data_IF_344499841441
#
_entry.id   IF_344499841441
#
_cell.length_a   1.000
_cell.length_b   1.000
_cell.length_c   1.000
_cell.angle_alpha   90.00
_cell.angle_beta   90.00
_cell.angle_gamma   90.00
#
_symmetry.space_group_name_H-M   'P 1'
#
loop_
_entity.id
_entity.type
_entity.pdbx_description
1 polymer ?
#
# COMPACT_ATOMS: atom_id res chain seq x y z
N UNK A 1 14.94 26.06 12.71
CA UNK A 1 13.81 25.00 12.43
C UNK A 1 14.64 24.05 11.30
N UNK A 2 13.86 24.78 10.07
CA UNK A 2 13.81 23.94 8.52
C UNK A 2 15.55 23.82 8.35
N UNK A 3 16.24 24.65 8.65
CA UNK A 3 17.58 24.32 7.99
C UNK A 3 18.36 23.37 8.55
N UNK A 4 18.12 23.11 10.51
CA UNK A 4 18.59 21.62 11.00
C UNK A 4 17.83 20.67 10.40
N UNK A 5 16.39 20.38 10.32
CA UNK A 5 15.78 19.44 9.90
C UNK A 5 16.19 18.70 8.18
N UNK A 6 16.37 19.95 7.48
CA UNK A 6 17.15 19.57 5.85
C UNK A 6 18.32 19.22 6.13
N UNK A 7 19.16 20.00 6.66
CA UNK A 7 20.11 19.33 7.26
C UNK A 7 20.72 18.21 7.63
N UNK A 8 19.59 17.31 8.50
CA UNK A 8 20.14 16.47 9.23
C UNK A 8 19.35 15.08 8.27
N UNK A 9 18.00 16.08 7.52
CA UNK A 9 17.54 14.56 6.59
C UNK A 9 18.45 14.28 5.11
N UNK A 10 19.20 15.26 5.21
CA UNK A 10 20.20 15.58 3.81
C UNK A 10 21.43 14.43 4.61
N UNK A 11 21.92 14.64 5.54
CA UNK A 11 22.85 13.62 6.04
C UNK A 11 22.37 12.76 6.42
N UNK A 12 21.71 11.76 6.90
CA UNK A 12 21.15 10.66 6.60
C UNK A 12 21.18 10.09 5.42
N UNK A 13 20.25 10.82 4.15
CA UNK A 13 20.11 10.04 3.68
C UNK A 13 21.65 10.17 2.20
N UNK A 14 22.63 10.80 2.51
CA UNK A 14 24.19 10.19 1.93
C UNK A 14 24.45 9.56 3.00
N UNK A 15 24.35 9.18 4.33
CA UNK A 15 25.46 8.17 5.46
C UNK A 15 24.51 6.84 4.64
N UNK A 16 23.33 6.74 4.05
CA UNK A 16 22.79 5.45 3.75
C UNK A 16 22.80 5.13 1.89
N UNK A 17 24.11 6.38 1.34
CA UNK A 17 24.56 6.06 -0.04
C UNK A 17 22.70 6.27 -0.90
N UNK A 18 21.93 7.10 0.03
CA UNK A 18 20.55 7.23 -1.09
C UNK A 18 19.50 6.23 -0.68
N UNK A 19 19.97 4.86 -0.71
CA UNK A 19 19.13 3.63 -0.65
C UNK A 19 18.61 3.03 0.38
N UNK A 20 17.61 3.79 0.67
CA UNK A 20 16.61 4.40 1.22
C UNK A 20 15.89 2.94 1.78
N UNK A 21 15.83 1.79 0.98
CA UNK A 21 15.06 0.49 1.19
C UNK A 21 15.80 -0.49 1.87
N UNK A 22 17.46 -0.27 2.05
CA UNK A 22 18.34 -0.77 2.53
C UNK A 22 17.95 -0.45 4.10
N UNK A 23 17.81 0.62 4.29
CA UNK A 23 17.85 1.32 5.76
C UNK A 23 16.92 0.45 6.52
N UNK A 24 15.60 0.07 5.94
CA UNK A 24 15.10 -1.28 6.21
C UNK A 24 15.22 -2.35 6.94
N UNK A 25 16.31 -2.53 5.88
CA UNK A 25 16.82 -3.97 6.05
C UNK A 25 17.69 -4.64 7.40
N UNK A 26 17.98 -3.29 8.05
CA UNK A 26 18.66 -3.71 9.46
C UNK A 26 17.41 -3.83 10.41
N UNK A 27 16.65 -2.97 10.72
CA UNK A 27 15.24 -3.08 11.19
C UNK A 27 14.86 -4.62 11.04
N UNK A 28 14.65 -5.51 9.62
CA UNK A 28 13.85 -5.96 9.61
C UNK A 28 14.86 -7.50 10.14
N UNK A 29 15.84 -7.25 9.90
CA UNK A 29 17.24 -8.23 10.51
C UNK A 29 17.17 -8.89 11.90
N UNK A 30 17.29 -7.53 13.04
CA UNK A 30 16.83 -7.30 14.41
C UNK A 30 15.66 -7.38 14.67
N UNK A 31 14.42 -7.89 14.14
CA UNK A 31 13.41 -7.47 14.16
C UNK A 31 12.38 -6.61 15.71
N UNK A 32 12.94 -5.32 14.41
CA UNK A 32 12.25 -4.26 15.24
C UNK A 32 11.12 -3.90 14.30
N UNK A 33 11.04 -3.86 13.21
CA UNK A 33 9.90 -4.24 12.50
C UNK A 33 9.68 -5.47 11.92
N UNK A 34 8.60 -6.06 11.62
CA UNK A 34 7.92 -6.26 10.07
C UNK A 34 7.42 -5.68 8.87
N UNK A 35 8.31 -6.82 8.06
CA UNK A 35 7.96 -5.91 6.44
C UNK A 35 7.08 -7.08 5.68
N UNK A 36 6.33 -6.63 5.10
CA UNK A 36 5.11 -7.25 4.06
C UNK A 36 6.05 -7.14 2.81
N UNK A 37 5.53 -7.55 1.71
CA UNK A 37 5.25 -7.72 0.39
C UNK A 37 4.50 -7.47 -0.12
N UNK A 38 4.13 -6.81 -1.48
CA UNK A 38 2.55 -6.79 -2.18
C UNK A 38 3.32 -7.26 -3.44
N UNK A 39 2.06 -6.83 -4.30
CA UNK A 39 2.33 -7.35 -5.69
C UNK A 39 3.01 -6.51 -6.74
N UNK A 40 3.51 -7.67 -7.63
CA UNK A 40 4.83 -6.82 -8.61
C UNK A 40 4.22 -5.17 -9.22
N UNK A 41 3.32 -4.61 -9.56
CA UNK A 41 2.58 -3.96 -9.65
C UNK A 41 1.13 -3.23 -9.11
N UNK A 42 1.26 -3.55 -7.83
CA UNK A 42 -0.46 -3.31 -7.29
C UNK A 42 -1.40 -3.64 -7.89
N UNK A 43 -1.80 -4.87 -8.89
CA UNK A 43 -3.14 -4.73 -9.38
C UNK A 43 -4.37 -5.17 -8.59
N UNK A 44 -5.08 -4.39 -8.90
CA UNK A 44 -6.73 -4.98 -8.05
C UNK A 44 -7.43 -5.77 -8.45
N UNK A 45 -6.38 -7.03 -7.63
CA UNK A 45 -6.85 -8.17 -7.75
C UNK A 45 -8.03 -9.26 -7.83
N UNK A 46 -9.33 -8.50 -7.27
CA UNK A 46 -10.73 -8.53 -7.77
C UNK A 46 -10.97 -8.34 -9.18
N UNK A 47 -10.65 -7.67 -10.28
CA UNK A 47 -10.98 -7.57 -11.31
C UNK A 47 -9.75 -8.58 -12.14
N UNK A 48 -9.15 -9.71 -12.11
CA UNK A 48 -8.19 -10.49 -12.90
C UNK A 48 -8.43 -11.92 -12.30
N UNK A 49 -9.50 -12.18 -11.25
CA UNK A 49 -10.11 -13.30 -10.62
C UNK A 49 -9.86 -14.79 -11.71
N UNK A 50 -10.66 -14.14 -12.82
CA UNK A 50 -10.51 -15.21 -14.33
C UNK A 50 -9.32 -15.40 -14.55
N UNK A 51 -8.07 -15.06 -14.53
CA UNK A 51 -7.05 -15.04 -14.95
C UNK A 51 -5.55 -15.35 -13.88
N UNK A 52 -6.16 -16.58 -13.53
CA UNK A 52 -4.73 -17.62 -12.43
C UNK A 52 -3.46 -16.81 -12.50
N UNK A 53 -2.99 -17.11 -13.90
CA UNK A 53 -1.53 -16.86 -14.19
C UNK A 53 -1.30 -15.93 -13.79
N UNK A 54 -2.05 -14.75 -14.30
CA UNK A 54 -1.70 -13.16 -14.39
C UNK A 54 -1.72 -12.80 -12.80
N UNK A 55 -2.32 -13.24 -12.19
CA UNK A 55 -2.84 -13.80 -10.46
C UNK A 55 -1.57 -13.94 -9.45
N UNK A 56 -0.87 -15.49 -9.71
CA UNK A 56 0.60 -15.91 -9.76
C UNK A 56 1.64 -15.07 -10.20
N UNK A 57 1.65 -14.55 -11.43
CA UNK A 57 2.92 -13.69 -11.65
C UNK A 57 3.02 -12.42 -10.73
N UNK A 58 2.17 -11.79 -10.43
CA UNK A 58 1.83 -10.45 -9.37
C UNK A 58 2.52 -11.11 -8.26
N UNK A 59 1.77 -12.05 -7.32
CA UNK A 59 2.22 -12.66 -6.17
C UNK A 59 3.61 -13.22 -5.83
N UNK A 60 4.23 -13.95 -7.33
CA UNK A 60 5.58 -14.58 -7.17
C UNK A 60 6.33 -12.97 -7.63
N UNK A 61 6.42 -11.93 -8.35
CA UNK A 61 7.08 -10.98 -8.75
C UNK A 61 7.28 -10.27 -7.41
N UNK A 62 6.32 -10.11 -6.89
CA UNK A 62 6.37 -9.11 -5.25
C UNK A 62 7.42 -10.02 -4.35
N UNK A 63 7.17 -11.23 -4.29
CA UNK A 63 7.84 -12.00 -3.20
C UNK A 63 8.99 -12.17 -3.93
N UNK A 64 9.79 -12.42 -5.06
CA UNK A 64 10.97 -12.47 -5.77
C UNK A 64 11.70 -11.02 -5.55
N UNK A 65 10.80 -9.73 -5.91
CA UNK A 65 11.25 -8.49 -5.40
C UNK A 65 11.75 -8.21 -3.98
N UNK A 66 11.00 -8.56 -3.06
CA UNK A 66 11.28 -8.21 -1.38
C UNK A 66 12.32 -9.56 -1.39
N UNK A 67 12.58 -10.86 -1.85
CA UNK A 67 13.45 -11.72 -1.20
C UNK A 67 14.56 -11.34 -2.19
N UNK A 68 14.71 -10.67 -2.98
CA UNK A 68 16.35 -10.47 -3.62
C UNK A 68 16.79 -8.86 -2.70
N UNK A 69 15.88 -8.49 -2.45
CA UNK A 69 16.43 -7.22 -1.74
C UNK A 69 16.73 -7.20 -0.39
N UNK A 70 16.27 -8.28 0.63
CA UNK A 70 16.22 -8.57 1.81
C UNK A 70 17.13 -9.60 1.98
N UNK A 71 16.93 -10.94 1.26
CA UNK A 71 17.74 -12.37 1.60
C UNK A 71 17.19 -13.35 2.31
N UNK A 72 15.85 -12.84 2.21
CA UNK A 72 14.45 -13.49 3.30
C UNK A 72 13.31 -13.75 2.60
N UNK A 73 12.32 -14.64 2.73
CA UNK A 73 10.94 -14.54 1.96
C UNK A 73 9.93 -13.74 3.01
N UNK A 74 9.14 -13.23 2.35
CA UNK A 74 8.18 -12.55 3.01
C UNK A 74 7.41 -13.45 3.92
N UNK A 75 6.58 -12.95 5.13
CA UNK A 75 5.34 -13.77 5.91
C UNK A 75 4.32 -13.36 5.54
N UNK A 76 4.35 -12.19 5.55
CA UNK A 76 3.00 -11.45 4.99
C UNK A 76 2.93 -10.76 3.94
N UNK A 77 1.76 -10.64 3.73
CA UNK A 77 1.29 -9.98 1.91
C UNK A 77 0.40 -8.78 2.10
N UNK A 78 0.40 -7.77 1.71
CA UNK A 78 -0.41 -6.47 1.35
C UNK A 78 -0.96 -7.11 0.25
N UNK A 79 -2.43 -7.09 0.20
CA UNK A 79 -3.09 -7.12 -1.44
C UNK A 79 -3.59 -5.58 -1.27
N UNK A 80 -3.15 -5.56 -2.60
CA UNK A 80 -3.74 -4.07 -3.61
C UNK A 80 -5.15 -3.81 -3.11
N UNK A 81 -5.00 -2.78 -2.17
CA UNK A 81 -6.23 -2.09 -1.57
C UNK A 81 -6.59 -2.86 -0.79
N UNK A 82 -6.27 -4.21 -0.38
CA UNK A 82 -7.21 -4.69 0.98
C UNK A 82 -7.69 -5.37 -0.09
N UNK A 83 -7.88 -5.41 -1.40
CA UNK A 83 -8.84 -5.86 -2.68
C UNK A 83 -9.27 -7.99 -2.13
N UNK A 84 -9.73 -8.01 -1.71
CA UNK A 84 -9.69 -9.25 -0.99
C UNK A 84 -10.95 -9.95 -1.90
N UNK A 85 -10.72 -11.22 -3.05
CA UNK A 85 -11.96 -11.71 -3.67
C UNK A 85 -11.63 -13.47 -3.31
N UNK A 86 -12.73 -14.22 -2.70
CA UNK A 86 -12.44 -16.01 -2.80
C UNK A 86 -11.88 -16.64 -3.74
N UNK A 87 -11.16 -17.15 -3.41
CA UNK A 87 -9.66 -18.08 -3.85
C UNK A 87 -8.14 -17.44 -3.99
N UNK A 88 -8.03 -16.36 -3.68
CA UNK A 88 -6.76 -15.58 -3.18
C UNK A 88 -5.99 -16.00 -2.60
N UNK A 89 -6.84 -16.56 -1.60
CA UNK A 89 -5.73 -17.27 -0.31
C UNK A 89 -5.19 -17.72 -0.55
N UNK A 90 -5.99 -19.05 -1.85
CA UNK A 90 -5.05 -20.23 -1.89
C UNK A 90 -3.72 -19.85 -2.56
N UNK A 91 -3.67 -18.67 -3.67
CA UNK A 91 -2.72 -18.20 -4.37
C UNK A 91 -1.76 -17.48 -3.29
N UNK A 92 -1.94 -17.29 -2.08
CA UNK A 92 -0.76 -16.87 -1.35
C UNK A 92 -0.66 -17.92 0.11
N UNK A 93 -1.01 -18.62 -0.39
CA UNK A 93 -0.71 -20.14 1.01
C UNK A 93 0.18 -21.12 0.17
N UNK A 94 -0.04 -20.76 -1.24
CA UNK A 94 0.64 -21.92 -2.30
C UNK A 94 2.15 -21.04 -2.85
N UNK A 95 2.44 -19.71 -2.08
CA UNK A 95 3.77 -19.39 -2.18
C UNK A 95 4.09 -18.67 -0.66
N UNK A 96 3.66 -19.27 0.04
CA UNK A 96 4.37 -19.33 1.75
C UNK A 96 4.01 -18.59 2.24
N UNK A 97 3.32 -17.60 1.91
CA UNK A 97 2.48 -16.22 2.35
C UNK A 97 1.33 -16.57 3.69
N UNK A 98 2.36 -16.45 5.36
CA UNK A 98 1.30 -16.81 6.50
C UNK A 98 0.04 -15.90 6.58
N UNK A 99 0.29 -14.73 6.73
CA UNK A 99 -1.21 -13.62 6.63
C UNK A 99 -1.17 -12.73 5.63
N UNK A 100 -2.13 -11.93 5.55
CA UNK A 100 -2.70 -11.15 4.68
C UNK A 100 -3.41 -9.82 5.95
N UNK A 101 -3.47 -8.62 5.30
CA UNK A 101 -4.35 -7.53 6.33
C UNK A 101 -5.93 -7.34 4.94
N UNK A 102 -7.05 -7.69 6.34
CA UNK A 102 -8.63 -7.69 5.24
C UNK A 102 -8.94 -6.38 5.39
N UNK A 103 -10.11 -6.08 5.25
CA UNK A 103 -11.28 -4.90 5.61
C UNK A 103 -11.74 -5.69 6.72
N UNK A 104 -12.18 -4.44 7.85
CA UNK A 104 -13.48 -4.93 8.80
C UNK A 104 -14.46 -5.52 7.91
N UNK A 105 -14.71 -4.74 6.75
CA UNK A 105 -16.12 -5.11 6.19
C UNK A 105 -16.17 -6.92 5.95
N UNK A 106 -15.13 -7.34 5.23
CA UNK A 106 -15.06 -8.56 5.05
C UNK A 106 -15.11 -9.76 6.21
N UNK A 107 -14.79 -9.22 7.49
CA UNK A 107 -15.59 -10.14 8.62
C UNK A 107 -17.19 -9.47 9.02
N UNK A 108 -17.40 -8.31 8.91
CA UNK A 108 -18.82 -7.89 9.56
C UNK A 108 -19.58 -8.29 8.42
N UNK A 109 -19.73 -8.60 7.62
CA UNK A 109 -20.71 -8.91 6.05
C UNK A 109 -20.66 -10.26 5.88
N UNK A 110 -19.90 -10.89 6.77
CA UNK A 110 -19.93 -12.81 6.04
C UNK A 110 -21.16 -12.99 7.14
N UNK A 111 -21.76 -14.25 6.26
CA UNK A 111 -22.85 -14.55 6.98
C UNK A 111 -22.64 -15.22 8.12
N UNK A 112 -21.83 -15.46 8.68
CA UNK A 112 -21.01 -16.09 10.45
C UNK A 112 -20.39 -14.82 10.75
N UNK A 113 -20.61 -14.16 12.02
CA UNK A 113 -19.72 -13.57 12.28
C UNK A 113 -18.47 -14.51 13.28
N UNK A 114 -17.66 -14.05 13.44
CA UNK A 114 -16.89 -14.63 14.04
C UNK A 114 -16.67 -14.75 16.17
N UNK A 115 -16.20 -15.25 16.63
CA UNK A 115 -16.83 -14.82 17.94
C UNK A 115 -15.99 -13.63 18.75
N UNK A 116 -14.87 -13.75 18.07
CA UNK A 116 -14.08 -12.49 18.52
C UNK A 116 -14.17 -11.22 17.26
N UNK A 117 -15.24 -11.26 16.50
CA UNK A 117 -15.48 -10.07 15.12
C UNK A 117 -14.13 -10.09 14.58
N UNK A 118 -13.90 -8.58 14.13
CA UNK A 118 -12.68 -7.69 13.49
C UNK A 118 -11.44 -7.56 14.96
N UNK A 119 -11.33 -8.22 16.22
CA UNK A 119 -10.49 -7.54 17.03
C UNK A 119 -9.91 -8.74 17.29
N UNK A 120 -9.71 -9.85 17.03
CA UNK A 120 -8.33 -11.16 16.74
C UNK A 120 -8.25 -11.24 15.39
N UNK A 121 -6.86 -12.15 14.90
CA UNK A 121 -6.58 -12.70 14.13
C UNK A 121 -7.82 -13.69 13.62
N UNK A 122 -8.13 -13.55 12.26
CA UNK A 122 -8.92 -15.19 12.02
C UNK A 122 -8.10 -16.12 11.15
N UNK A 123 -8.79 -16.87 10.73
CA UNK A 123 -8.43 -18.03 9.24
C UNK A 123 -8.74 -18.44 8.84
N UNK A 124 -8.75 -18.54 7.54
CA UNK A 124 -9.17 -18.87 6.21
C UNK A 124 -8.85 -20.47 6.21
N UNK A 125 -10.31 -21.53 5.61
CA UNK A 125 -9.89 -22.79 4.93
C UNK A 125 -9.10 -23.60 4.81
N UNK A 126 -8.16 -22.70 3.85
CA UNK A 126 -6.77 -22.59 3.13
C UNK A 126 -5.41 -22.30 4.23
N UNK A 127 -5.68 -21.70 5.54
CA UNK A 127 -4.54 -21.42 6.54
C UNK A 127 -4.46 -20.37 6.40
N UNK A 128 -4.72 -19.36 5.47
CA UNK A 128 -4.09 -17.79 5.40
C UNK A 128 -4.67 -17.43 6.44
N UNK A 129 -3.73 -16.83 7.81
CA UNK A 129 -4.37 -15.97 8.63
C UNK A 129 -4.58 -13.83 7.94
N UNK A 130 -6.13 -14.03 8.51
CA UNK A 130 -6.31 -12.60 8.52
C UNK A 130 -6.41 -11.52 8.92
N UNK A 131 -5.84 -10.68 9.40
CA UNK A 131 -5.69 -9.45 9.82
C UNK A 131 -6.71 -8.51 9.57
N UNK A 132 -7.87 -8.48 10.27
CA UNK A 132 -8.98 -7.42 9.96
C UNK A 132 -8.46 -5.83 10.73
N UNK A 133 -8.36 -4.78 9.27
CA UNK A 133 -8.56 -3.39 10.39
C UNK A 133 -9.66 -2.68 11.26
N UNK A 134 -9.07 -2.14 12.50
CA UNK A 134 -9.95 -1.61 12.80
C UNK A 134 -10.02 -0.08 12.39
N UNK A 135 -11.46 0.17 12.14
CA UNK A 135 -11.17 1.61 11.21
C UNK A 135 -11.87 2.42 12.29
N UNK A 136 -12.44 2.13 13.30
CA UNK A 136 -12.80 3.34 14.56
C UNK A 136 -11.38 4.03 15.03
N UNK A 137 -10.57 3.47 15.86
CA UNK A 137 -9.61 3.78 15.56
C UNK A 137 -8.29 4.10 14.64
N UNK A 138 -8.78 3.97 13.47
CA UNK A 138 -8.08 4.78 12.45
C UNK A 138 -8.23 6.09 12.31
N UNK A 139 -10.08 6.07 12.52
CA UNK A 139 -10.57 7.53 11.95
C UNK A 139 -10.16 8.56 12.81
N UNK A 140 -9.55 8.08 14.19
CA UNK A 140 -8.71 9.43 14.58
C UNK A 140 -7.56 9.99 14.15
N UNK A 141 -6.95 9.26 13.50
CA UNK A 141 -5.93 9.86 12.31
C UNK A 141 -6.43 10.04 11.18
N UNK A 142 -7.51 9.21 10.32
CA UNK A 142 -7.51 9.61 9.04
C UNK A 142 -8.41 9.84 8.59
N UNK A 143 -9.26 10.66 9.43
CA UNK A 143 -10.33 11.73 9.42
C UNK A 143 -9.95 13.41 8.84
N UNK A 144 -10.12 13.61 7.82
CA UNK A 144 -9.51 14.57 7.41
C UNK A 144 -10.14 15.71 8.20
N UNK A 145 -11.77 15.63 9.04
CA UNK A 145 -12.25 16.73 9.44
C UNK A 145 -12.22 16.72 10.95
N UNK A 146 -12.02 15.35 11.47
CA UNK A 146 -11.98 15.26 13.21
C UNK A 146 -10.42 14.70 13.50
N UNK A 147 -9.63 14.21 12.66
CA UNK A 147 -8.58 13.39 13.06
C UNK A 147 -7.26 14.36 13.38
N UNK A 148 -6.14 13.83 14.21
CA UNK A 148 -5.04 14.23 14.55
C UNK A 148 -4.61 15.57 13.25
N UNK A 149 -4.34 15.11 12.09
CA UNK A 149 -3.74 15.54 11.35
C UNK A 149 -3.84 17.14 11.04
N UNK A 150 -5.74 17.48 11.14
CA UNK A 150 -6.60 18.51 10.78
C UNK A 150 -6.20 19.57 11.77
N UNK A 151 -5.45 19.45 13.41
CA UNK A 151 -5.05 20.24 14.20
C UNK A 151 -4.57 21.56 13.56
N UNK A 152 -4.85 22.94 14.15
CA UNK A 152 -4.31 24.65 13.97
C UNK A 152 -2.89 24.74 13.84
N UNK A 153 -2.48 23.82 15.14
CA UNK A 153 -0.99 23.84 15.54
C UNK A 153 0.20 23.12 14.36
N UNK A 154 -0.58 22.46 13.26
CA UNK A 154 0.20 21.74 12.54
C UNK A 154 0.34 22.12 11.36
N UNK A 155 1.53 21.59 10.64
CA UNK A 155 1.94 22.72 9.60
C UNK A 155 0.93 22.28 8.46
N UNK A 156 0.89 23.55 7.45
CA UNK A 156 -0.18 23.20 6.48
C UNK A 156 0.56 23.08 5.36
N UNK A 157 -0.54 21.90 4.91
CA UNK A 157 0.12 20.89 3.81
C UNK A 157 -0.12 21.43 2.24
N UNK A 158 -1.06 22.61 2.21
CA UNK A 158 -1.46 23.09 0.97
C UNK A 158 -0.85 24.96 0.46
N UNK A 159 0.12 24.85 1.31
CA UNK A 159 0.51 26.27 1.78
C UNK A 159 2.11 26.04 1.02
N UNK A 160 2.86 26.38 0.23
CA UNK A 160 4.00 26.59 -0.15
C UNK A 160 4.54 27.71 -0.05
N UNK A 161 5.51 28.11 0.29
CA UNK A 161 6.68 29.32 0.80
C UNK A 161 6.54 29.98 -0.38
N UNK A 162 6.63 29.47 -1.64
CA UNK A 162 6.79 29.81 -3.00
C UNK A 162 5.55 30.44 -3.60
N UNK A 163 4.50 31.07 -2.71
CA UNK A 163 3.23 31.72 -2.75
C UNK A 163 3.37 33.50 -2.35
N UNK A 164 4.17 33.67 -1.55
CA UNK A 164 5.13 34.13 -1.25
C UNK A 164 6.05 34.91 -1.34
N UNK A 165 6.97 33.81 -1.39
CA UNK A 165 8.39 34.01 -1.54
C UNK A 165 8.78 33.18 -3.34
N UNK A 166 8.18 34.09 -4.13
CA UNK A 166 8.56 33.92 -5.74
C UNK A 166 9.67 33.97 -5.77
N UNK A 167 11.11 34.84 -5.28
CA UNK A 167 12.06 35.40 -5.89
C UNK A 167 12.75 33.94 -5.67
N UNK A 168 12.61 32.70 -4.66
CA UNK A 168 13.03 31.87 -4.33
C UNK A 168 13.33 31.15 -4.97
N UNK A 169 12.34 31.19 -6.13
CA UNK A 169 12.14 29.92 -7.38
C UNK A 169 13.43 29.67 -7.89
N UNK A 170 13.73 28.23 -7.80
CA UNK A 170 15.03 27.85 -8.64
C UNK A 170 15.75 28.07 -9.95
N UNK A 171 14.11 28.10 -10.77
CA UNK A 171 14.36 28.15 -12.61
C UNK A 171 13.04 28.74 -12.94
N UNK A 172 12.39 30.10 -12.70
CA UNK A 172 11.10 30.47 -13.39
C UNK A 172 10.03 29.65 -13.62
N UNK A 173 10.46 28.19 -13.07
CA UNK A 173 8.93 27.95 -13.70
C UNK A 173 7.95 27.16 -12.41
N UNK A 174 7.62 28.46 -11.51
CA UNK A 174 6.70 28.63 -10.72
C UNK A 174 6.70 26.51 -10.27
N UNK A 175 7.59 26.16 -9.99
CA UNK A 175 7.52 24.77 -9.14
C UNK A 175 7.33 24.76 -7.93
N UNK A 176 6.83 24.45 -6.83
CA UNK A 176 6.43 24.44 -5.04
C UNK A 176 8.40 23.77 -4.86
N UNK A 177 8.96 25.00 -3.60
CA UNK A 177 10.38 25.20 -3.39
C UNK A 177 9.88 23.70 -1.94
N UNK A 178 9.01 23.38 -1.91
CA UNK A 178 8.32 22.15 -0.61
C UNK A 178 8.92 22.60 0.44
N UNK A 179 8.80 24.12 0.89
CA UNK A 179 9.16 24.22 1.70
C UNK A 179 7.64 25.09 2.51
N UNK A 180 7.30 24.61 3.61
CA UNK A 180 5.86 24.86 4.05
C UNK A 180 5.73 25.83 5.62
N UNK A 181 6.34 26.81 5.30
CA UNK A 181 6.45 28.12 6.49
C UNK A 181 4.84 28.17 7.70
N UNK A 182 4.19 27.72 6.92
CA UNK A 182 2.59 28.44 7.78
C UNK A 182 1.98 27.07 8.64
N UNK A 183 0.86 27.74 9.94
CA UNK A 183 0.83 25.94 10.40
C UNK A 183 -0.90 26.53 10.02
N UNK A 184 -2.09 25.45 10.31
CA UNK A 184 -2.89 25.65 9.67
C UNK A 184 -4.11 25.93 10.13
N UNK A 185 -4.05 26.91 11.50
CA UNK A 185 -4.53 28.06 11.93
C UNK A 185 -5.52 28.19 12.08
N UNK A 186 -6.78 27.13 11.36
CA UNK A 186 -8.39 27.47 11.68
C UNK A 186 -8.94 28.23 11.26
N UNK A 187 -8.39 28.81 10.47
CA UNK A 187 -8.97 30.22 9.43
C UNK A 187 -8.34 30.16 7.75
N UNK A 188 -8.51 31.73 7.24
CA UNK A 188 -8.20 31.73 6.25
C UNK A 188 -6.86 32.67 6.76
N UNK A 189 -6.46 33.30 7.34
CA UNK A 189 -5.31 33.68 7.69
C UNK A 189 -4.49 32.58 8.54
N UNK A 190 -3.17 32.11 8.03
CA UNK A 190 -2.68 31.57 8.12
C UNK A 190 -1.22 32.02 9.01
N UNK A 191 -1.17 31.48 10.17
CA UNK A 191 -0.09 31.80 11.24
C UNK A 191 1.33 31.12 10.86
N UNK A 192 2.47 31.65 11.09
CA UNK A 192 3.93 30.78 10.81
C UNK A 192 3.72 29.12 11.91
N UNK A 193 4.34 28.49 11.20
CA UNK A 193 4.77 27.02 11.82
C UNK A 193 5.58 27.43 13.17
N UNK A 194 4.75 26.92 14.17
CA UNK A 194 5.89 26.52 15.65
C UNK A 194 6.39 25.19 15.69
N UNK A 195 6.78 24.84 15.47
CA UNK A 195 7.91 23.57 15.84
C UNK A 195 7.32 22.71 17.41
N UNK A 196 7.24 23.76 18.29
CA UNK A 196 7.51 23.60 19.67
C UNK A 196 6.18 23.77 20.27
N UNK A 197 5.21 24.23 19.68
CA UNK A 197 3.58 24.05 19.78
C UNK A 197 3.29 23.11 19.06
N UNK A 198 3.48 22.46 17.84
CA UNK A 198 3.21 21.16 17.19
C UNK A 198 3.63 20.23 18.32
N UNK A 199 4.86 19.65 18.71
CA UNK A 199 5.29 19.09 19.04
C UNK A 199 4.60 18.76 20.98
N UNK A 200 4.09 19.95 21.06
CA UNK A 200 3.22 19.36 22.72
C UNK A 200 1.78 18.66 22.00
N UNK A 201 1.36 19.34 20.96
CA UNK A 201 -0.28 19.18 20.76
C UNK A 201 0.16 17.72 20.39
N UNK A 202 1.29 17.20 19.96
CA UNK A 202 1.87 15.84 19.47
C UNK A 202 1.66 14.64 20.30
N UNK A 203 2.41 15.42 21.47
CA UNK A 203 1.98 14.47 22.77
C UNK A 203 0.17 14.54 23.28
N UNK A 204 -0.35 15.79 23.17
CA UNK A 204 -1.51 15.45 23.65
C UNK A 204 -2.35 14.27 23.17
N UNK A 205 -2.34 14.23 21.43
CA UNK A 205 -2.63 13.53 21.01
C UNK A 205 -2.14 12.01 21.00
N UNK A 206 -1.13 11.83 21.32
CA UNK A 206 -0.54 10.32 21.80
C UNK A 206 -1.15 10.37 22.91
N UNK A 207 -1.57 10.93 24.08
CA UNK A 207 -2.02 10.50 25.49
C UNK A 207 -3.66 10.25 24.98
N UNK A 208 -4.46 10.72 23.77
CA UNK A 208 -5.57 10.59 23.54
C UNK A 208 -5.74 9.26 23.10
N UNK A 209 -4.93 8.79 21.88
CA UNK A 209 -4.98 7.45 21.58
C UNK A 209 -4.77 6.62 22.30
N UNK A 210 -3.70 6.69 22.97
CA UNK A 210 -3.50 5.65 24.32
C UNK A 210 -4.74 5.55 24.88
N UNK A 211 -5.42 6.25 25.69
CA UNK A 211 -7.29 6.42 26.93
C UNK A 211 -7.93 5.68 25.41
N UNK A 212 -7.71 6.30 24.18
CA UNK A 212 -9.15 5.92 23.17
C UNK A 212 -8.71 4.26 23.01
N UNK A 213 -7.51 4.07 23.07
CA UNK A 213 -7.47 2.83 22.80
C UNK A 213 -7.77 1.30 23.82
N UNK A 214 -7.40 1.92 25.04
CA UNK A 214 -7.22 1.54 26.70
C UNK A 214 -9.14 1.30 27.00
N UNK A 215 -9.71 2.68 26.64
CA UNK A 215 -11.05 2.53 26.52
C UNK A 215 -11.76 1.02 25.56
N UNK A 216 -11.39 1.16 24.20
CA UNK A 216 -12.19 0.58 23.51
C UNK A 216 -11.42 -0.90 23.65
N UNK A 217 -10.54 -1.36 24.14
CA UNK A 217 -9.70 -2.61 25.02
C UNK A 217 -10.64 -3.05 26.10
N UNK A 218 -11.51 -2.19 26.69
CA UNK A 218 -12.17 -2.71 28.12
C UNK A 218 -13.38 -3.21 27.27
N UNK A 219 -13.98 -2.34 26.66
CA UNK A 219 -15.54 -2.28 26.16
C UNK A 219 -14.97 -3.43 25.48
N UNK A 220 -14.40 -4.10 24.25
CA UNK A 220 -14.46 -5.11 23.30
C UNK A 220 -13.99 -6.59 24.44
N UNK A 221 -13.47 -6.58 24.60
CA UNK A 221 -12.52 -7.90 26.20
C UNK A 221 -14.19 -7.93 26.32
N UNK A 222 -14.54 -6.85 27.37
CA UNK A 222 -15.92 -8.05 27.76
C UNK A 222 -16.54 -8.54 27.07
N UNK A 223 -16.73 -8.56 25.83
CA UNK A 223 -17.78 -9.25 24.52
C UNK A 223 -17.08 -10.54 24.22
N UNK A 224 -15.58 -10.05 23.73
CA UNK A 224 -14.86 -11.42 23.05
C UNK A 224 -14.20 -12.10 24.13
N UNK A 225 -14.22 -12.01 25.45
CA UNK A 225 -13.57 -12.45 26.53
C UNK A 225 -12.51 -12.92 26.04
N UNK A 226 -11.20 -11.91 25.42
CA UNK A 226 -10.21 -12.11 24.89
C UNK A 226 -9.55 -10.98 25.07
N UNK A 227 -8.22 -10.41 25.26
CA UNK A 227 -7.21 -9.06 24.69
C UNK A 227 -7.48 -9.02 23.40
N UNK A 228 -8.05 -7.94 23.05
CA UNK A 228 -8.39 -7.21 21.46
C UNK A 228 -6.71 -7.14 21.20
N UNK A 229 -6.30 -7.64 19.14
CA UNK A 229 -5.79 -6.80 18.76
C UNK A 229 -6.65 -6.10 17.85
N UNK A 230 -5.96 -5.01 17.55
CA UNK A 230 -6.34 -3.64 17.11
C UNK A 230 -5.09 -3.54 15.69
N UNK A 231 -5.83 -3.86 14.31
CA UNK A 231 -4.86 -3.91 13.12
C UNK A 231 -5.45 -1.92 12.60
N UNK A 232 -4.35 -1.75 12.83
CA UNK A 232 -4.15 -0.05 11.88
C UNK A 232 -3.43 0.92 10.62
N UNK A 233 -3.92 -0.45 9.24
CA UNK A 233 -3.22 0.01 8.35
C UNK A 233 -3.61 1.57 8.11
N UNK A 234 -2.30 2.42 7.40
CA UNK A 234 -2.10 3.59 6.84
C UNK A 234 -1.38 3.72 5.85
N UNK A 235 -1.59 4.47 4.64
CA UNK A 235 -0.74 4.93 3.62
C UNK A 235 0.40 5.69 4.46
N UNK A 236 1.79 5.31 4.24
CA UNK A 236 2.85 5.09 4.70
C UNK A 236 3.50 7.35 4.50
N UNK A 237 2.88 8.05 3.25
CA UNK A 237 3.07 9.01 3.11
C UNK A 237 2.18 9.59 3.97
N UNK A 238 1.19 9.35 4.71
CA UNK A 238 0.50 10.44 5.75
C UNK A 238 1.42 10.32 6.72
N UNK A 239 2.18 9.97 7.02
CA UNK A 239 3.30 10.29 8.50
C UNK A 239 4.29 11.10 7.93
N UNK A 240 4.52 12.39 7.35
CA UNK A 240 5.86 13.08 7.44
C UNK A 240 5.71 13.94 6.35
N UNK A 241 5.03 13.58 5.21
CA UNK A 241 4.34 14.28 3.92
C UNK A 241 3.26 14.93 4.34
N UNK A 242 1.88 14.01 3.96
CA UNK A 242 0.71 14.89 4.63
C UNK A 242 0.68 15.40 5.72
N UNK A 243 0.87 14.39 7.03
CA UNK A 243 0.91 14.92 7.90
C UNK A 243 2.57 15.21 8.58
N UNK A 244 2.81 16.53 8.71
CA UNK A 244 4.35 16.68 8.79
C UNK A 244 4.69 16.02 10.45
N UNK A 245 4.22 16.02 10.79
CA UNK A 245 4.50 16.00 12.61
C UNK A 245 4.31 14.26 12.65
N UNK A 246 3.71 13.15 12.09
CA UNK A 246 3.03 12.17 12.03
C UNK A 246 4.28 11.23 12.29
N UNK A 247 6.00 11.34 11.66
CA UNK A 247 6.89 10.59 12.28
C UNK A 247 7.16 10.77 13.98
N UNK A 248 7.15 11.92 14.51
CA UNK A 248 7.17 12.37 15.88
C UNK A 248 6.07 11.68 16.84
N UNK A 249 4.56 11.53 15.66
CA UNK A 249 3.84 11.06 16.46
C UNK A 249 3.67 9.73 16.70
N UNK A 250 4.54 8.82 15.81
CA UNK A 250 4.77 7.74 15.76
C UNK A 250 5.96 7.10 17.05
N UNK A 251 6.97 8.04 16.82
CA UNK A 251 8.14 7.96 17.67
C UNK A 251 7.29 8.32 19.16
N UNK A 252 6.43 9.41 19.48
CA UNK A 252 6.50 9.36 20.75
C UNK A 252 5.48 8.44 21.38
N UNK A 253 4.46 7.45 20.73
CA UNK A 253 3.54 6.62 20.45
C UNK A 253 4.11 5.32 21.18
N UNK A 254 5.26 4.69 20.31
CA UNK A 254 5.95 4.09 20.77
C UNK A 254 6.57 3.89 21.97
N UNK A 255 7.09 5.09 22.32
CA UNK A 255 7.75 5.40 23.59
C UNK A 255 7.48 5.07 24.33
N UNK A 256 5.60 5.53 24.23
CA UNK A 256 4.66 5.67 25.40
C UNK A 256 4.44 4.50 25.79
N UNK A 257 4.34 3.34 24.57
CA UNK A 257 3.47 1.93 24.75
C UNK A 257 4.75 1.29 25.19
N UNK A 258 5.77 1.58 24.85
CA UNK A 258 7.17 0.62 25.73
C UNK A 258 7.21 1.30 27.07
N UNK A 259 6.63 2.02 27.68
CA UNK A 259 6.87 2.37 28.63
C UNK A 259 5.51 1.65 29.67
N UNK A 260 4.10 1.23 28.97
CA UNK A 260 3.64 0.61 30.01
C UNK A 260 3.29 -0.78 29.98
N UNK A 261 2.64 -1.15 30.66
CA UNK A 261 1.89 -2.98 30.70
C UNK A 261 1.05 -3.17 30.23
N UNK A 262 -0.20 -2.29 30.01
CA UNK A 262 -1.29 -2.31 29.79
C UNK A 262 -1.86 -2.41 27.95
N UNK A 263 -0.48 -2.23 27.43
CA UNK A 263 -1.06 -2.09 25.72
C UNK A 263 0.48 -2.29 25.47
N UNK A 264 0.83 -2.96 24.19
CA UNK A 264 1.87 -3.29 23.73
C UNK A 264 2.17 -3.30 22.07
N UNK A 265 2.34 -3.52 21.43
CA UNK A 265 3.10 -3.45 20.21
C UNK A 265 2.58 -4.91 19.83
N UNK A 266 2.64 -5.43 18.58
CA UNK A 266 2.67 -7.37 18.55
C UNK A 266 2.88 -7.10 16.69
N UNK A 267 4.08 -7.97 16.31
CA UNK A 267 4.24 -8.45 14.81
C UNK A 267 3.07 -9.36 14.60
N UNK A 268 2.56 -9.38 13.67
CA UNK A 268 1.95 -10.17 13.09
C UNK A 268 1.91 -11.64 12.92
N UNK A 269 3.38 -12.11 13.06
CA UNK A 269 3.93 -13.34 12.93
C UNK A 269 3.66 -13.93 14.60
N UNK A 270 3.73 -13.45 15.34
CA UNK A 270 3.57 -13.48 16.88
C UNK A 270 2.39 -14.17 17.06
N UNK A 271 1.46 -13.85 16.07
CA UNK A 271 0.36 -14.64 16.59
C UNK A 271 -0.63 -15.44 15.28
N UNK A 272 0.61 -16.08 14.71
CA UNK A 272 -0.25 -16.76 13.90
C UNK A 272 -0.18 -18.29 14.45
N UNK A 273 0.42 -18.61 15.97
CA UNK A 273 0.28 -19.96 16.34
C UNK A 273 -0.72 -19.86 17.38
N UNK A 274 -1.21 -18.59 17.85
CA UNK A 274 -2.79 -18.52 18.71
C UNK A 274 -4.04 -19.67 17.98
N UNK A 275 -4.59 -19.17 19.24
CA UNK A 275 -6.09 -20.23 19.18
C UNK A 275 -7.13 -19.19 17.94
N UNK A 276 -6.91 -19.11 17.08
CA UNK A 276 -7.41 -18.38 16.06
C UNK A 276 -8.75 -19.08 15.55
N UNK A 277 -9.93 -18.65 14.94
CA UNK A 277 -11.12 -19.36 14.55
C UNK A 277 -10.81 -19.36 13.36
N UNK A 278 -11.01 -20.59 12.45
CA UNK A 278 -12.04 -20.67 11.04
C UNK A 278 -12.97 -20.25 10.23
N UNK A 279 -12.63 -19.04 9.05
CA UNK A 279 -13.63 -18.32 8.82
C UNK A 279 -13.31 -17.76 7.94
N UNK A 280 -15.05 -17.81 6.82
CA UNK A 280 -14.48 -17.56 5.52
C UNK A 280 -15.36 -15.98 5.16
N UNK A 281 -14.20 -14.96 4.56
CA UNK A 281 -14.18 -13.45 4.29
C UNK A 281 -15.19 -13.36 3.45
N UNK A 282 -15.91 -12.22 3.28
CA UNK A 282 -16.25 -11.79 2.35
C UNK A 282 -15.41 -10.76 1.59
N UNK A 283 -15.97 -10.83 0.50
CA UNK A 283 -14.83 -10.42 -0.51
C UNK A 283 -15.39 -8.10 -0.68
N UNK A 284 -14.24 -7.64 0.01
CA UNK A 284 -14.39 -5.96 -0.11
C UNK A 284 -12.80 -5.43 -0.28
N UNK A 285 -12.92 -4.44 -0.16
CA UNK A 285 -11.22 -3.55 0.19
C UNK A 285 -11.69 -2.50 0.93
N UNK A 286 -10.63 -1.67 1.09
CA UNK A 286 -10.34 -0.81 1.97
C UNK A 286 -11.03 0.67 1.14
N UNK A 287 -11.19 0.57 -0.27
CA UNK A 287 -11.71 1.82 -1.20
C UNK A 287 -12.99 2.35 -0.49
N UNK A 288 -13.43 3.31 -1.68
CA UNK A 288 -14.29 3.87 -1.10
C UNK A 288 -15.78 2.79 -1.29
N UNK A 289 -16.51 3.35 -0.15
CA UNK A 289 -17.66 2.33 0.01
C UNK A 289 -17.38 1.02 0.69
N UNK A 290 -16.02 0.80 1.09
CA UNK A 290 -15.19 -0.20 1.58
C UNK A 290 -16.02 -2.04 0.52
N UNK A 291 -16.33 -1.44 -1.10
CA UNK A 291 -16.14 -2.57 -1.94
C UNK A 291 -15.44 -1.92 -3.41
N UNK A 292 -15.49 -2.45 -4.32
CA UNK A 292 -14.83 -2.52 -5.45
C UNK A 292 -15.24 -1.02 -6.44
N UNK A 293 -15.98 -0.23 -5.99
CA UNK A 293 -16.62 0.64 -6.58
C UNK A 293 -15.69 1.55 -7.25
N UNK A 294 -14.44 1.97 -6.57
CA UNK A 294 -13.30 2.59 -7.14
C UNK A 294 -12.67 2.25 -8.02
N UNK A 295 -12.29 1.05 -8.08
CA UNK A 295 -11.19 0.32 -9.53
C UNK A 295 -12.56 -0.24 -10.49
N UNK A 296 -13.97 -0.44 -10.26
CA UNK A 296 -14.29 -0.76 -11.00
C UNK A 296 -16.08 0.38 -11.17
N UNK A 297 -16.00 1.14 -12.12
CA UNK A 297 -17.28 2.02 -12.38
C UNK A 297 -17.51 2.26 -13.90
N UNK A 298 -18.05 3.15 -14.08
CA UNK A 298 -18.08 3.70 -15.48
C UNK A 298 -17.03 4.65 -16.21
N UNK A 299 -16.29 5.21 -15.32
CA UNK A 299 -15.19 5.85 -15.71
C UNK A 299 -14.19 5.38 -15.93
N UNK A 300 -13.83 3.89 -15.54
CA UNK A 300 -12.52 3.08 -16.08
C UNK A 300 -13.14 1.83 -16.19
N UNK A 301 -14.07 1.21 -16.65
CA UNK A 301 -14.70 0.07 -17.33
C UNK A 301 -14.27 -0.25 -18.49
N UNK A 302 -13.71 0.84 -19.30
CA UNK A 302 -12.84 0.66 -20.76
C UNK A 302 -11.70 0.23 -20.55
N UNK A 303 -10.78 0.31 -19.32
CA UNK A 303 -9.64 -0.18 -19.42
C UNK A 303 -9.57 -1.54 -18.94
N UNK A 304 -10.59 -1.73 -17.76
CA UNK A 304 -11.02 -3.05 -17.69
C UNK A 304 -11.33 -3.79 -19.02
N UNK A 305 -12.37 -3.90 -19.34
CA UNK A 305 -12.61 -4.69 -20.92
C UNK A 305 -10.87 -4.90 -21.71
N UNK A 306 -10.08 -3.93 -21.74
CA UNK A 306 -9.09 -4.05 -23.02
C UNK A 306 -8.22 -4.56 -21.78
N UNK A 307 -8.05 -4.58 -20.42
CA UNK A 307 -6.70 -5.57 -20.07
C UNK A 307 -7.61 -6.70 -20.29
N UNK A 308 -8.88 -7.28 -20.22
CA UNK A 308 -9.48 -9.28 -19.90
C UNK A 308 -9.25 -9.11 -21.37
N UNK A 309 -9.05 -8.54 -21.99
CA UNK A 309 -8.82 -8.88 -23.81
C UNK A 309 -7.55 -9.27 -24.06
N UNK A 310 -6.40 -8.44 -23.42
CA UNK A 310 -5.22 -8.44 -23.61
C UNK A 310 -4.55 -9.83 -22.52
N UNK A 311 -5.19 -10.15 -21.35
CA UNK A 311 -4.90 -11.37 -20.31
C UNK A 311 -5.31 -12.33 -21.37
N UNK A 312 -6.87 -12.18 -21.66
CA UNK A 312 -6.85 -13.53 -22.44
C UNK A 312 -6.11 -14.01 -23.52
N UNK A 313 -5.57 -13.27 -24.56
CA UNK A 313 -4.50 -13.29 -25.36
C UNK A 313 -2.86 -13.58 -24.84
N UNK A 314 -2.31 -12.74 -23.72
CA UNK A 314 -1.50 -13.25 -22.89
C UNK A 314 -1.62 -14.71 -21.96
N UNK A 315 -2.61 -15.36 -21.54
CA UNK A 315 -2.75 -16.65 -21.33
C UNK A 315 -2.91 -17.95 -22.67
N UNK A 316 -3.35 -17.35 -23.67
CA UNK A 316 -3.17 -18.29 -24.92
C UNK A 316 -1.51 -18.13 -25.18
N UNK A 317 -1.00 -17.32 -25.08
CA UNK A 317 0.78 -16.86 -25.51
C UNK A 317 1.67 -17.97 -24.48
N UNK A 318 0.88 -17.60 -23.47
CA UNK A 318 1.75 -18.39 -22.25
C UNK A 318 2.70 -19.39 -22.29
N UNK A 319 2.23 -20.31 -23.26
CA UNK A 319 3.32 -21.43 -23.73
C UNK A 319 3.94 -21.28 -25.01
N UNK A 320 3.87 -20.24 -25.32
CA UNK A 320 4.66 -20.39 -27.04
C UNK A 320 6.22 -20.51 -26.53
N UNK A 321 6.92 -20.09 -25.33
CA UNK A 321 8.38 -20.23 -25.94
C UNK A 321 8.67 -18.70 -26.38
N UNK A 322 8.38 -18.19 -26.57
CA UNK A 322 8.83 -16.77 -27.41
C UNK A 322 9.04 -16.05 -25.98
N UNK A 323 10.46 -15.11 -26.78
CA UNK A 323 11.15 -14.32 -25.35
C UNK A 323 10.61 -12.96 -25.35
N UNK A 324 9.70 -12.50 -26.59
CA UNK A 324 8.97 -11.47 -26.45
C UNK A 324 7.55 -11.54 -25.28
N UNK A 325 7.07 -13.00 -24.92
CA UNK A 325 6.46 -12.92 -24.02
C UNK A 325 6.76 -12.18 -22.45
N UNK A 326 8.47 -11.95 -22.42
CA UNK A 326 8.78 -11.59 -21.13
C UNK A 326 8.44 -9.82 -20.94
N UNK A 327 8.37 -9.42 -22.00
CA UNK A 327 8.44 -7.80 -21.95
C UNK A 327 7.17 -7.59 -22.10
N UNK A 328 6.21 -9.11 -23.02
CA UNK A 328 4.89 -8.19 -22.77
C UNK A 328 4.29 -8.52 -21.13
N UNK A 329 4.99 -9.43 -20.93
CA UNK A 329 4.59 -9.69 -19.37
C UNK A 329 4.53 -8.29 -18.17
N UNK A 330 5.81 -7.44 -18.78
CA UNK A 330 6.04 -6.15 -17.97
C UNK A 330 5.23 -5.31 -18.38
N UNK A 331 4.83 -5.14 -19.33
CA UNK A 331 3.97 -4.34 -19.81
C UNK A 331 2.52 -4.48 -19.43
N UNK A 332 1.82 -5.28 -19.24
CA UNK A 332 0.80 -6.06 -18.59
C UNK A 332 0.24 -5.52 -17.10
N UNK A 333 1.60 -6.14 -16.80
CA UNK A 333 2.04 -5.62 -15.39
C UNK A 333 1.63 -4.70 -14.77
N UNK A 334 2.39 -3.69 -15.70
CA UNK A 334 2.39 -2.09 -15.48
C UNK A 334 1.41 -1.89 -15.88
N UNK A 335 0.59 -1.96 -17.04
CA UNK A 335 -0.87 -1.97 -17.15
C UNK A 335 -2.05 -1.90 -16.47
N UNK A 336 -1.33 -3.04 -15.27
CA UNK A 336 -2.65 -3.35 -14.49
C UNK A 336 -2.73 -3.12 -13.14
N UNK A 337 -1.75 -2.09 -13.24
CA UNK A 337 -1.38 -0.88 -11.38
C UNK A 337 -3.00 -0.23 -11.21
N UNK A 338 -3.16 -0.44 -9.80
CA UNK A 338 -4.71 -0.21 -9.50
C UNK A 338 -4.69 1.18 -9.31
N UNK A 339 -3.31 1.81 -9.53
CA UNK A 339 -3.21 3.54 -9.19
C UNK A 339 -3.91 4.09 -10.75
N UNK A 340 -3.78 3.58 -11.35
CA UNK A 340 -4.94 3.94 -12.95
C UNK A 340 -6.03 4.18 -12.91
N UNK A 341 -7.05 3.33 -12.56
CA UNK A 341 -8.30 3.44 -12.13
C UNK A 341 -8.34 3.99 -11.00
N UNK A 342 -7.44 4.40 -10.17
CA UNK A 342 -7.97 5.08 -9.15
C UNK A 342 -8.05 6.86 -9.08
N UNK A 343 -6.74 7.40 -9.85
CA UNK A 343 -6.68 8.52 -10.42
C UNK A 343 -7.68 8.65 -11.36
N UNK A 344 -8.17 7.96 -12.10
CA UNK A 344 -9.33 7.86 -13.02
C UNK A 344 -10.21 8.39 -12.70
N UNK A 345 -10.75 6.98 -11.70
CA UNK A 345 -12.02 7.67 -10.85
C UNK A 345 -12.33 8.81 -9.91
N UNK A 346 -11.26 9.25 -9.18
CA UNK A 346 -10.74 10.25 -8.14
C UNK A 346 -10.68 11.50 -9.15
N UNK A 347 -10.41 11.33 -10.73
CA UNK A 347 -9.97 12.51 -10.80
C UNK A 347 -8.40 14.00 -10.50
N UNK A 348 -8.11 12.71 -9.95
CA UNK A 348 -6.98 13.67 -9.45
C UNK A 348 -5.78 12.48 -10.53
N UNK A 349 -5.00 13.77 -10.98
CA UNK A 349 -3.83 13.18 -12.26
C UNK A 349 -5.02 12.58 -13.47
N UNK A 350 -5.93 12.64 -13.37
CA UNK A 350 -6.92 11.59 -14.57
C UNK A 350 -6.35 11.21 -16.30
N UNK A 351 -5.61 12.80 -16.41
CA UNK A 351 -5.25 12.61 -17.97
C UNK A 351 -3.80 11.50 -18.17
N UNK A 352 -2.56 12.08 -17.18
CA UNK A 352 -1.76 11.20 -16.68
C UNK A 352 -1.57 9.96 -16.86
N UNK A 353 -2.97 9.39 -15.61
CA UNK A 353 -3.37 8.01 -15.64
C UNK A 353 -3.84 7.24 -16.91
N UNK A 354 -4.46 8.03 -17.59
CA UNK A 354 -4.70 7.39 -19.17
C UNK A 354 -3.63 7.51 -20.02
N UNK A 355 -3.22 7.97 -19.65
CA UNK A 355 -1.54 8.15 -20.72
C UNK A 355 -0.61 6.96 -20.85
N UNK A 356 -0.28 6.72 -19.30
CA UNK A 356 0.13 5.22 -18.55
C UNK A 356 -0.46 4.44 -18.94
N UNK A 357 -1.89 4.22 -18.63
CA UNK A 357 -2.40 3.16 -19.15
C UNK A 357 -2.53 2.51 -20.45
N UNK A 358 -2.94 3.58 -21.47
CA UNK A 358 -2.90 3.02 -22.76
C UNK A 358 -1.68 3.46 -23.44
N UNK A 359 -0.58 3.79 -22.93
CA UNK A 359 1.45 3.78 -23.19
C UNK A 359 1.06 2.03 -23.01
N UNK A 360 1.55 1.10 -21.65
CA UNK A 360 1.55 0.09 -21.32
C UNK A 360 0.59 -0.79 -21.90
N UNK A 361 -0.90 -0.57 -22.25
CA UNK A 361 -1.91 -1.83 -22.80
C UNK A 361 -1.43 -1.55 -23.91
N UNK A 362 -1.11 -0.28 -24.92
CA UNK A 362 -0.56 -0.37 -26.48
C UNK A 362 0.38 -1.14 -27.03
N UNK A 363 1.19 -1.27 -25.89
CA UNK A 363 2.95 -1.98 -25.78
C UNK A 363 2.58 -3.84 -25.90
N UNK A 364 1.77 -4.01 -24.71
CA UNK A 364 1.27 -5.31 -24.75
C UNK A 364 0.39 -5.63 -26.07
N UNK A 365 -0.43 -5.24 -26.50
CA UNK A 365 -1.16 -5.20 -27.57
C UNK A 365 -0.18 -5.62 -28.67
N UNK A 366 0.69 -4.62 -28.86
CA UNK A 366 1.67 -4.45 -29.86
C UNK A 366 2.25 -6.10 -30.16
N UNK A 367 3.12 -6.43 -28.56
CA UNK A 367 3.79 -7.54 -28.50
C UNK A 367 2.94 -8.84 -29.20
N UNK A 368 1.59 -8.99 -28.47
CA UNK A 368 1.01 -9.61 -28.99
C UNK A 368 0.58 -10.14 -30.14
N UNK A 369 0.58 -9.08 -31.04
CA UNK A 369 0.33 -9.39 -32.31
C UNK A 369 1.72 -10.16 -32.65
N UNK A 370 3.11 -9.15 -32.29
CA UNK A 370 4.12 -9.83 -33.24
C UNK A 370 4.15 -11.50 -32.75
N UNK A 371 4.11 -11.79 -31.84
CA UNK A 371 3.78 -13.18 -30.80
C UNK A 371 2.93 -14.13 -31.96
N UNK A 372 1.45 -13.57 -32.40
CA UNK A 372 0.77 -14.00 -32.63
C UNK A 372 1.00 -14.32 -33.96
N UNK A 373 1.65 -13.17 -34.70
CA UNK A 373 1.83 -13.54 -36.29
C UNK A 373 3.23 -13.92 -36.53
N UNK A 374 3.97 -13.92 -35.71
CA UNK A 374 5.44 -14.91 -35.48
C UNK A 374 6.18 -13.79 -36.37
N UNK A 375 6.32 -12.44 -35.91
CA UNK A 375 7.15 -11.53 -36.17
C UNK A 375 7.60 -11.12 -35.23
N UNK A 376 9.11 -10.86 -35.15
CA UNK A 376 9.97 -10.24 -33.92
C UNK A 376 10.50 -8.80 -34.16
N UNK A 377 10.50 -7.72 -33.47
CA UNK A 377 11.03 -6.14 -33.64
C UNK A 377 11.72 -6.21 -32.20
N UNK A 378 12.90 -6.62 -32.19
CA UNK A 378 13.76 -7.02 -31.14
C UNK A 378 14.41 -5.07 -30.32
N UNK A 379 14.11 -4.45 -31.59
CA UNK A 379 15.24 -3.06 -30.99
C UNK A 379 13.64 -2.38 -30.32
N UNK A 380 11.91 -2.99 -31.14
CA UNK A 380 11.16 -2.09 -29.77
C UNK A 380 11.12 -2.78 -28.55
N UNK A 381 11.25 -3.94 -28.59
CA UNK A 381 11.18 -5.25 -27.26
C UNK A 381 12.25 -4.57 -26.67
N UNK A 382 13.42 -4.36 -26.99
CA UNK A 382 14.80 -3.42 -26.27
C UNK A 382 14.21 -2.51 -25.69
N UNK A 383 14.12 -1.49 -26.55
CA UNK A 383 13.65 -0.16 -26.18
C UNK A 383 12.63 -0.17 -24.67
N UNK A 384 11.54 -0.77 -24.91
CA UNK A 384 10.66 -1.13 -24.23
C UNK A 384 11.09 -1.22 -22.43
N UNK A 385 11.96 -2.89 -22.35
CA UNK A 385 12.68 -2.73 -21.23
C UNK A 385 13.69 -1.76 -21.01
N UNK A 386 14.50 -0.98 -21.67
CA UNK A 386 15.44 0.01 -21.51
C UNK A 386 14.75 1.51 -21.23
N UNK A 387 13.47 1.39 -20.98
CA UNK A 387 12.23 2.52 -20.68
C UNK A 387 12.02 2.07 -19.34
N UNK A 388 11.28 0.77 -19.27
CA UNK A 388 10.71 0.30 -18.07
C UNK A 388 11.71 -0.69 -17.42
N UNK A 389 12.78 -0.89 -17.11
CA UNK A 389 13.33 -1.84 -16.69
C UNK A 389 13.29 -2.70 -15.49
N UNK A 390 11.96 -3.35 -15.08
CA UNK A 390 11.22 -3.53 -14.00
C UNK A 390 11.13 -5.08 -14.21
N UNK A 391 11.29 -6.07 -12.84
CA UNK A 391 11.25 -7.35 -12.77
C UNK A 391 12.23 -8.06 -13.74
N UNK A 392 13.87 -7.81 -13.74
CA UNK A 392 14.55 -8.54 -14.31
C UNK A 392 14.78 -9.68 -14.79
N UNK A 393 13.99 -10.72 -13.40
CA UNK A 393 13.99 -12.28 -13.79
C UNK A 393 12.78 -12.46 -14.19
N UNK A 394 12.08 -11.98 -14.98
CA UNK A 394 10.56 -12.52 -15.57
C UNK A 394 10.06 -13.46 -16.00
N UNK A 395 11.49 -13.94 -16.70
CA UNK A 395 11.75 -15.50 -17.65
C UNK A 395 11.81 -16.52 -16.29
N UNK A 396 12.61 -16.03 -15.33
CA UNK A 396 12.08 -17.40 -14.20
C UNK A 396 10.46 -17.18 -13.73
N UNK A 397 10.21 -15.90 -13.40
CA UNK A 397 8.77 -15.83 -13.02
C UNK A 397 7.54 -16.61 -13.94
N UNK A 398 8.09 -16.02 -15.28
CA UNK A 398 6.16 -16.94 -15.95
C UNK A 398 6.76 -18.77 -15.86
N UNK A 399 8.09 -19.14 -15.98
CA UNK A 399 8.41 -20.59 -15.92
C UNK A 399 7.65 -21.03 -14.65
N UNK A 400 7.60 -20.60 -13.77
CA UNK A 400 7.27 -21.23 -12.37
C UNK A 400 5.26 -21.10 -12.70
N UNK A 401 5.29 -20.10 -13.20
CA UNK A 401 3.47 -19.45 -13.52
C UNK A 401 2.91 -21.14 -14.33
N UNK A 402 4.09 -21.66 -15.28
CA UNK A 402 3.69 -22.83 -16.43
C UNK A 402 3.25 -23.65 -15.78
N UNK A 403 4.15 -24.42 -14.70
CA UNK A 403 4.19 -25.46 -13.66
C UNK A 403 2.67 -24.87 -12.91
#
# INVERSE_FOLDING_TARGET
YYTTFITNSLSFFDNIDGQCVNAFGEFLSNNSIELLTTAGTHPFFPLYRTYPSFQKLQIMAGIHSFSAKFGKSPRGFWLPELGYHAGIDQYLRQNSIDYTIVNDTSVLYAKNIPQTGNFFPLKTYTGLVLFPRDAVLSMKIWSANEGYPGNPAYREFHYDAMYELQELSPNNEHRLLGLKIYAISGGNHKEYYDYKKARVVVRQHVDDFIDATLKRSQEVERIIKRKPVFVLPFDAELFGHWWFEGPLFLEMLLETIASRDDIMCVMPQQLLDCDIETFEPVESSWGRGNDFSTWYNPKVRHTVVKLEELLYRFDKALYSNDEALHQCARELMLASSSDWQFMISTGSYADYARTRFEEHSAAAQTILDMIEKKITNNSYINKRFETYPVFEHIDLLLRLVQQ
#
